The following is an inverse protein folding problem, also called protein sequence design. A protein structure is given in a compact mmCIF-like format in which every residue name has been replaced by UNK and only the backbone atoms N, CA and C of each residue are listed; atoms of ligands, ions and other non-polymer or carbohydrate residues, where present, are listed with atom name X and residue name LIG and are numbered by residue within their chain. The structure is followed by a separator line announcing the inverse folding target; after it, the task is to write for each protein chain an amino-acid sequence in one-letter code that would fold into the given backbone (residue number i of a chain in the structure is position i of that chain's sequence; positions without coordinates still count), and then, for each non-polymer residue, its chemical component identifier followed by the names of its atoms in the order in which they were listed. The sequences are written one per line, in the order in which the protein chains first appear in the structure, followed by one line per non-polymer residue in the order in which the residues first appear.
data_IF_298474292687
#
_entry.id   IF_298474292687
#
_cell.length_a   1.000
_cell.length_b   1.000
_cell.length_c   1.000
_cell.angle_alpha   90.00
_cell.angle_beta   90.00
_cell.angle_gamma   90.00
#
_symmetry.space_group_name_H-M   'P 1'
#
loop_
_entity.id
_entity.type
_entity.pdbx_description
1 polymer ?
#
# COMPACT_ATOMS: atom_id res chain seq x y z
N UNK A 1 -14.26 -72.00 -4.96
CA UNK A 1 -13.87 -70.77 -5.86
C UNK A 1 -14.77 -69.68 -5.76
N UNK A 2 -15.42 -69.25 -5.24
CA UNK A 2 -16.75 -68.24 -5.00
C UNK A 2 -16.38 -67.62 -3.98
N UNK A 3 -15.52 -67.55 -2.87
CA UNK A 3 -16.04 -66.92 -1.68
C UNK A 3 -14.60 -65.62 -1.82
N UNK A 4 -13.72 -66.04 -2.44
CA UNK A 4 -12.17 -65.09 -2.61
C UNK A 4 -12.93 -64.15 -3.53
N UNK A 5 -13.68 -64.15 -4.62
CA UNK A 5 -13.85 -63.01 -5.44
C UNK A 5 -14.99 -62.48 -4.57
N UNK A 6 -16.02 -62.55 -3.33
CA UNK A 6 -16.63 -61.56 -2.79
C UNK A 6 -15.39 -61.27 -1.54
N UNK A 7 -14.51 -61.74 -0.75
CA UNK A 7 -14.00 -61.20 -0.04
C UNK A 7 -12.51 -59.53 -0.90
N UNK A 8 -12.67 -59.96 -2.33
CA UNK A 8 -11.73 -58.84 -2.99
C UNK A 8 -12.70 -57.70 -3.35
N UNK A 9 -14.05 -57.56 -3.81
CA UNK A 9 -15.10 -56.83 -3.51
C UNK A 9 -15.25 -56.22 -2.60
N UNK A 10 -15.20 -56.89 -1.12
CA UNK A 10 -16.00 -56.53 0.19
C UNK A 10 -14.66 -55.55 0.24
N UNK A 11 -13.39 -55.85 0.03
CA UNK A 11 -12.10 -54.92 0.58
C UNK A 11 -12.19 -53.82 -0.10
N UNK A 12 -12.25 -53.73 -1.43
CA UNK A 12 -12.47 -52.56 -2.35
C UNK A 12 -12.78 -51.53 -2.21
N UNK A 13 -14.63 -52.36 -2.24
CA UNK A 13 -15.63 -51.32 -1.51
C UNK A 13 -15.48 -50.57 -0.28
N UNK A 14 -14.22 -51.57 0.75
CA UNK A 14 -14.16 -50.61 2.39
C UNK A 14 -13.30 -49.94 1.86
N UNK A 15 -12.59 -49.57 1.08
CA UNK A 15 -10.93 -48.43 0.58
C UNK A 15 -11.75 -47.07 0.39
N UNK A 16 -12.77 -47.95 -0.77
CA UNK A 16 -13.19 -46.61 -1.47
C UNK A 16 -14.00 -45.69 -0.62
N UNK A 17 -14.51 -46.65 0.52
CA UNK A 17 -15.39 -45.68 1.14
C UNK A 17 -14.74 -44.69 2.56
N UNK A 18 -13.53 -45.49 3.19
CA UNK A 18 -12.50 -44.64 3.71
C UNK A 18 -11.86 -43.82 3.25
N UNK A 19 -11.54 -44.12 1.69
CA UNK A 19 -11.03 -42.64 1.04
C UNK A 19 -11.60 -41.60 0.69
N UNK A 20 -13.25 -41.57 0.61
CA UNK A 20 -14.59 -40.87 0.08
C UNK A 20 -14.31 -40.20 1.97
N UNK A 21 -14.55 -41.12 3.00
CA UNK A 21 -14.89 -39.97 3.83
C UNK A 21 -13.51 -39.05 4.65
N UNK A 22 -12.16 -39.74 3.69
CA UNK A 22 -11.12 -38.90 4.55
C UNK A 22 -11.30 -37.63 3.55
N UNK A 23 -11.50 -37.56 2.15
CA UNK A 23 -11.59 -36.58 1.27
C UNK A 23 -12.59 -35.67 1.70
N UNK A 24 -13.97 -36.44 2.40
CA UNK A 24 -14.96 -35.85 2.53
C UNK A 24 -14.55 -35.09 4.10
N UNK A 25 -13.66 -35.37 4.89
CA UNK A 25 -13.40 -35.07 6.35
C UNK A 25 -12.41 -33.90 6.24
N UNK A 26 -11.42 -34.22 5.24
CA UNK A 26 -10.48 -32.85 5.13
C UNK A 26 -10.87 -31.82 4.16
N UNK A 27 -12.45 -32.07 3.25
CA UNK A 27 -12.89 -31.00 2.71
C UNK A 27 -13.71 -30.16 3.76
N UNK A 28 -14.35 -31.06 4.85
CA UNK A 28 -15.21 -29.97 5.99
C UNK A 28 -14.40 -29.51 6.97
N UNK A 29 -13.09 -30.18 6.85
CA UNK A 29 -11.63 -29.50 7.72
C UNK A 29 -11.31 -28.24 7.21
N UNK A 30 -11.24 -28.31 5.61
CA UNK A 30 -10.47 -27.15 4.95
C UNK A 30 -11.63 -26.28 5.16
N UNK A 31 -12.76 -26.48 4.94
CA UNK A 31 -14.19 -25.18 4.90
C UNK A 31 -14.34 -24.42 6.08
N UNK A 32 -13.80 -24.83 7.02
CA UNK A 32 -13.58 -24.45 8.28
C UNK A 32 -12.43 -23.61 8.86
N UNK A 33 -12.01 -23.11 8.11
CA UNK A 33 -10.69 -21.78 7.79
C UNK A 33 -11.52 -20.74 8.66
N UNK A 34 -11.60 -20.29 9.50
CA UNK A 34 -11.86 -19.55 10.36
C UNK A 34 -11.77 -18.23 9.65
N UNK A 35 -12.48 -17.45 9.33
CA UNK A 35 -12.49 -16.00 8.74
C UNK A 35 -11.63 -15.22 9.91
N UNK A 36 -10.40 -14.62 9.37
CA UNK A 36 -10.06 -13.73 10.26
C UNK A 36 -10.81 -12.97 10.90
N UNK A 37 -10.58 -12.18 11.90
CA UNK A 37 -11.19 -11.09 12.25
C UNK A 37 -10.81 -9.72 11.51
N UNK A 38 -11.77 -8.97 11.30
CA UNK A 38 -11.31 -7.34 10.36
C UNK A 38 -11.80 -6.77 11.57
N UNK A 39 -10.96 -5.71 11.91
CA UNK A 39 -10.57 -4.50 12.86
C UNK A 39 -11.57 -3.68 12.18
N UNK A 40 -11.00 -3.12 10.94
CA UNK A 40 -12.54 -1.86 10.25
C UNK A 40 -13.06 -1.89 9.85
N UNK A 41 -14.32 -2.49 10.52
CA UNK A 41 -15.85 -3.03 10.21
C UNK A 41 -16.93 -1.97 9.54
N UNK A 42 -16.42 -0.56 10.55
CA UNK A 42 -17.22 0.84 10.71
C UNK A 42 -16.37 1.45 10.21
N UNK A 43 -16.25 2.39 9.03
CA UNK A 43 -15.77 3.43 9.09
C UNK A 43 -15.35 4.59 9.87
N UNK A 44 -16.19 4.56 11.07
CA UNK A 44 -17.03 6.24 11.85
C UNK A 44 -15.86 6.02 13.01
N UNK A 45 -15.96 4.24 13.32
CA UNK A 45 -15.46 4.08 14.64
C UNK A 45 -13.88 4.23 14.52
N UNK A 46 -13.14 4.74 16.14
CA UNK A 46 -12.33 4.81 16.65
C UNK A 46 -11.71 3.51 17.10
N UNK A 47 -10.92 3.02 17.04
CA UNK A 47 -9.80 1.84 17.43
C UNK A 47 -8.56 2.35 18.54
N UNK A 48 -8.45 2.11 19.41
CA UNK A 48 -7.05 2.38 19.82
C UNK A 48 -6.22 1.52 20.32
N UNK A 49 -5.17 1.58 19.59
CA UNK A 49 -4.04 0.83 19.01
C UNK A 49 -2.90 1.18 20.07
N UNK A 50 -2.21 -0.14 20.73
CA UNK A 50 -1.04 0.39 21.07
C UNK A 50 0.63 -0.12 20.09
N UNK A 51 0.99 0.82 20.45
CA UNK A 51 2.45 0.85 19.91
C UNK A 51 2.81 -0.22 20.38
N UNK A 52 3.72 -1.63 19.81
CA UNK A 52 4.35 -2.17 19.74
C UNK A 52 5.87 -2.26 20.00
N UNK A 53 6.03 -1.61 18.62
CA UNK A 53 7.36 -1.74 18.07
C UNK A 53 7.68 -0.12 17.54
N UNK A 54 9.01 0.17 17.45
CA UNK A 54 9.33 1.09 16.66
C UNK A 54 10.70 1.26 15.68
N UNK A 55 10.84 1.42 15.00
CA UNK A 55 12.36 0.85 14.41
C UNK A 55 12.63 2.08 13.54
N UNK A 56 13.95 2.57 13.93
CA UNK A 56 14.48 3.17 13.00
C UNK A 56 14.39 3.20 11.60
N UNK A 57 14.64 3.54 10.83
CA UNK A 57 14.53 3.33 9.11
C UNK A 57 15.72 4.34 8.70
N UNK A 58 15.81 5.59 9.17
CA UNK A 58 16.68 6.61 8.63
C UNK A 58 16.67 7.56 9.50
N UNK A 59 17.58 8.88 8.94
CA UNK A 59 17.53 10.05 9.95
C UNK A 59 16.21 10.68 10.77
N UNK A 60 15.14 10.60 9.74
CA UNK A 60 14.19 10.80 9.78
C UNK A 60 13.11 10.22 9.69
N UNK A 61 13.10 8.96 9.67
CA UNK A 61 11.84 8.14 9.13
C UNK A 61 12.07 6.58 10.06
N UNK A 62 10.49 6.52 10.66
CA UNK A 62 10.66 5.42 11.56
C UNK A 62 9.34 4.66 11.00
N UNK A 63 9.47 3.35 10.99
CA UNK A 63 8.23 1.79 11.66
C UNK A 63 8.33 1.88 12.69
N UNK A 64 6.73 2.28 12.56
CA UNK A 64 5.57 2.18 13.41
C UNK A 64 4.64 0.52 13.30
N UNK A 65 5.20 -0.14 14.51
CA UNK A 65 4.04 -1.48 14.61
C UNK A 65 2.86 -1.29 15.82
N UNK A 66 1.54 -0.81 15.75
CA UNK A 66 1.16 -1.17 16.26
C UNK A 66 -0.19 -2.39 16.28
N UNK A 67 -0.45 -3.06 17.72
CA UNK A 67 -1.08 -4.22 18.12
C UNK A 67 -2.36 -4.15 17.60
N UNK A 68 -3.05 -5.35 16.90
CA UNK A 68 -4.74 -5.91 16.57
C UNK A 68 -4.94 -6.28 17.67
N UNK A 69 -6.12 -6.36 18.15
CA UNK A 69 -6.64 -6.66 19.29
C UNK A 69 -6.27 -8.33 19.96
N UNK A 70 -5.77 -9.39 18.93
CA UNK A 70 -5.77 -10.20 18.59
C UNK A 70 -4.67 -10.97 17.66
N UNK A 71 -3.77 -11.88 17.94
CA UNK A 71 -2.81 -12.42 16.90
C UNK A 71 -3.83 -12.75 15.22
N UNK A 72 -5.07 -13.05 15.43
CA UNK A 72 -5.61 -13.88 14.27
C UNK A 72 -6.39 -12.51 13.42
N UNK A 73 -6.66 -11.02 14.23
CA UNK A 73 -7.09 -9.76 13.44
C UNK A 73 -6.20 -9.64 12.35
N UNK A 74 -7.04 -9.06 11.31
CA UNK A 74 -6.23 -8.45 10.02
C UNK A 74 -7.12 -7.23 10.13
N UNK A 75 -6.24 -6.21 9.55
CA UNK A 75 -6.92 -4.59 9.22
C UNK A 75 -8.10 -4.65 8.69
N UNK A 76 -8.02 -5.08 7.43
CA UNK A 76 -9.49 -4.97 6.57
C UNK A 76 -9.43 -3.76 5.64
N UNK A 77 -7.98 -3.33 5.52
CA UNK A 77 -7.93 -2.18 4.33
C UNK A 77 -8.19 -2.47 3.03
N UNK A 78 -9.06 -1.95 2.46
CA UNK A 78 -8.95 -2.21 0.79
C UNK A 78 -7.83 -1.42 0.07
N UNK A 79 -7.68 -2.33 -0.85
CA UNK A 79 -6.13 -1.78 -1.53
C UNK A 79 -6.40 -0.28 -2.31
N UNK A 80 -5.91 0.53 -1.77
CA UNK A 80 -5.89 2.36 -2.33
C UNK A 80 -6.22 3.07 -1.52
N UNK A 81 -6.96 2.11 -0.36
CA UNK A 81 -7.36 3.34 1.05
C UNK A 81 -6.26 3.07 2.00
N UNK A 82 -6.71 4.15 2.76
CA UNK A 82 -5.73 4.70 3.97
C UNK A 82 -6.40 4.55 5.14
N UNK A 83 -5.84 4.97 6.42
CA UNK A 83 -6.42 5.13 8.12
C UNK A 83 -6.07 6.59 8.35
N UNK A 84 -6.84 7.42 9.12
CA UNK A 84 -6.56 8.39 10.01
C UNK A 84 -6.02 7.80 11.31
N UNK A 85 -4.95 8.55 11.62
CA UNK A 85 -4.67 8.82 12.91
C UNK A 85 -5.46 9.66 13.64
N UNK A 86 -5.71 9.57 14.75
CA UNK A 86 -6.15 10.87 15.62
C UNK A 86 -5.19 11.40 16.86
N UNK A 87 -5.42 12.19 17.08
CA UNK A 87 -4.37 12.25 18.62
C UNK A 87 -4.96 13.49 19.19
N UNK A 88 -5.02 13.72 20.87
CA UNK A 88 -5.04 15.29 21.38
C UNK A 88 -3.46 15.46 21.64
N UNK A 89 -3.00 16.98 21.35
CA UNK A 89 -1.91 17.35 21.95
C UNK A 89 -2.30 18.84 22.58
N UNK A 90 -1.94 18.94 23.53
CA UNK A 90 -2.88 19.73 24.23
C UNK A 90 -4.21 20.18 24.27
N UNK A 91 -5.05 21.12 23.49
CA UNK A 91 -6.62 21.34 23.70
C UNK A 91 -6.95 20.85 22.07
N UNK A 92 -5.82 20.65 21.42
CA UNK A 92 -6.14 20.21 19.90
C UNK A 92 -6.47 18.80 19.58
N UNK A 93 -6.85 18.66 18.22
CA UNK A 93 -7.26 17.32 18.00
C UNK A 93 -6.81 17.20 16.92
N UNK A 94 -5.45 16.50 16.38
CA UNK A 94 -4.65 16.22 15.19
C UNK A 94 -5.35 15.03 14.69
N UNK A 95 -5.59 15.02 13.17
CA UNK A 95 -5.76 13.87 12.32
C UNK A 95 -4.92 14.16 11.23
N UNK A 96 -4.54 12.65 10.93
CA UNK A 96 -3.60 12.50 9.36
C UNK A 96 -3.91 11.34 9.18
N UNK A 97 -3.55 11.34 7.45
CA UNK A 97 -4.16 10.34 6.90
C UNK A 97 -2.77 9.40 6.75
N UNK A 98 -2.77 8.20 6.55
CA UNK A 98 -1.52 7.44 6.99
C UNK A 98 -1.71 5.84 5.67
N UNK A 99 -1.05 5.46 4.94
CA UNK A 99 -1.24 4.37 4.15
C UNK A 99 -0.29 3.13 4.50
N UNK A 100 -0.92 2.17 5.43
CA UNK A 100 0.09 0.83 6.01
C UNK A 100 0.76 0.25 4.97
N UNK A 101 1.60 -0.17 5.37
CA UNK A 101 2.42 -1.08 4.62
C UNK A 101 2.80 -2.35 4.77
N UNK A 102 1.72 -2.70 5.92
CA UNK A 102 1.79 -4.26 6.29
C UNK A 102 0.56 -4.41 5.46
N UNK A 103 -0.29 -5.71 5.24
CA UNK A 103 -1.28 -6.06 4.33
C UNK A 103 -2.13 -6.95 4.96
N UNK A 104 -3.15 -7.63 4.73
CA UNK A 104 -4.45 -8.51 5.22
C UNK A 104 -3.60 -9.73 5.40
N UNK A 105 -2.34 -9.74 4.89
CA UNK A 105 -1.66 -11.41 5.16
C UNK A 105 -0.97 -10.95 6.46
N UNK A 106 -0.42 -9.79 7.30
CA UNK A 106 0.04 -9.58 8.82
C UNK A 106 -0.95 -9.57 9.53
N UNK A 107 -1.21 -10.87 10.30
CA UNK A 107 -1.87 -10.87 10.97
C UNK A 107 -1.75 -10.35 12.67
N UNK A 108 -2.71 -9.85 13.42
CA UNK A 108 -2.24 -8.98 14.91
C UNK A 108 -1.49 -7.76 14.92
N UNK A 109 -0.90 -7.00 13.74
CA UNK A 109 0.01 -5.80 13.89
C UNK A 109 -0.96 -4.78 12.59
N UNK A 110 -0.82 -4.04 12.52
CA UNK A 110 -0.49 -2.82 11.39
C UNK A 110 0.99 -2.06 11.46
N UNK A 111 1.76 -2.09 10.35
CA UNK A 111 2.70 -0.92 10.44
C UNK A 111 2.76 -0.57 9.38
N UNK A 112 3.01 1.23 9.87
CA UNK A 112 2.96 2.42 9.19
C UNK A 112 4.47 2.99 9.19
N UNK A 113 5.07 3.20 8.15
CA UNK A 113 6.30 4.46 7.68
C UNK A 113 5.79 5.07 7.49
N UNK A 114 6.61 6.27 8.62
CA UNK A 114 6.04 7.97 8.70
C UNK A 114 7.97 8.44 8.84
N UNK A 115 7.98 9.57 8.23
CA UNK A 115 9.07 10.68 7.97
C UNK A 115 8.33 11.73 9.18
N UNK A 116 9.47 11.68 10.18
CA UNK A 116 9.33 12.63 11.31
C UNK A 116 9.80 14.54 10.50
N UNK A 117 8.64 15.16 11.05
CA UNK A 117 9.35 16.50 10.92
C UNK A 117 9.70 17.05 11.89
N UNK A 118 10.84 17.02 12.29
CA UNK A 118 11.34 17.63 13.49
C UNK A 118 11.35 18.97 13.50
N UNK A 119 11.22 19.84 14.55
CA UNK A 119 11.39 21.27 14.54
C UNK A 119 12.64 21.70 14.53
N UNK A 120 12.73 22.98 14.04
CA UNK A 120 13.78 23.76 13.21
C UNK A 120 14.37 23.05 12.34
N UNK A 121 14.30 22.30 11.49
CA UNK A 121 14.28 21.66 10.25
C UNK A 121 14.37 22.34 8.77
N UNK A 122 12.78 22.41 9.08
CA UNK A 122 12.25 23.19 7.39
C UNK A 122 12.50 24.69 8.21
N UNK A 123 12.74 25.62 7.22
CA UNK A 123 12.79 26.97 7.54
C UNK A 123 11.42 27.87 7.64
N UNK A 124 10.54 27.28 6.46
CA UNK A 124 9.16 27.82 6.19
C UNK A 124 8.23 26.95 7.83
N UNK A 125 8.69 25.69 8.03
CA UNK A 125 8.00 25.19 9.11
C UNK A 125 8.78 24.93 9.99
N UNK A 126 8.98 25.84 11.07
CA UNK A 126 9.95 25.79 12.35
C UNK A 126 9.11 24.94 13.39
N UNK A 127 7.98 24.86 13.54
CA UNK A 127 7.16 24.20 14.45
C UNK A 127 7.04 22.13 13.79
N UNK A 128 7.75 21.94 12.63
CA UNK A 128 7.80 20.30 12.44
C UNK A 128 6.40 20.07 12.07
N UNK A 129 6.29 18.89 12.05
CA UNK A 129 4.96 17.83 11.83
C UNK A 129 4.45 17.50 13.73
N UNK A 130 3.12 18.04 13.72
CA UNK A 130 2.30 18.10 14.96
C UNK A 130 2.82 16.57 15.79
N UNK A 131 1.52 15.46 14.12
CA UNK A 131 1.13 13.98 14.41
C UNK A 131 2.81 13.31 14.73
N UNK A 132 3.81 13.47 13.51
CA UNK A 132 4.89 12.75 13.30
C UNK A 132 5.73 13.04 14.64
N UNK A 133 6.08 14.40 15.26
CA UNK A 133 6.82 14.43 16.20
C UNK A 133 5.95 13.92 17.54
N UNK A 134 4.54 13.67 17.73
CA UNK A 134 3.66 13.21 18.72
C UNK A 134 4.31 11.57 18.37
N UNK A 135 4.38 10.84 17.29
CA UNK A 135 4.47 9.48 17.25
C UNK A 135 5.87 9.31 17.70
N UNK A 136 6.92 10.11 16.62
CA UNK A 136 8.25 10.15 17.62
C UNK A 136 7.78 10.08 19.19
N UNK A 137 8.06 10.58 19.94
CA UNK A 137 7.92 10.99 21.66
C UNK A 137 6.92 10.02 21.99
N UNK A 138 6.13 8.91 21.39
CA UNK A 138 5.26 7.64 21.31
C UNK A 138 6.09 6.80 22.48
N UNK A 139 5.38 6.43 23.47
CA UNK A 139 6.15 5.52 24.07
C UNK A 139 5.80 3.80 24.15
N UNK A 140 6.67 2.64 23.45
CA UNK A 140 5.46 1.25 23.76
C UNK A 140 4.34 1.15 24.89
N UNK A 141 3.70 0.56 24.24
CA UNK A 141 2.12 0.05 24.97
C UNK A 141 1.23 1.47 25.27
N UNK A 142 1.89 2.84 24.83
CA UNK A 142 0.68 3.74 24.66
C UNK A 142 -0.06 3.92 23.19
N UNK A 143 -1.46 4.13 23.14
CA UNK A 143 -2.26 3.98 21.88
C UNK A 143 -2.40 5.23 20.99
N UNK A 144 -2.90 5.05 20.12
CA UNK A 144 -2.60 5.85 19.00
C UNK A 144 -4.65 5.58 18.11
N UNK A 145 -5.36 6.09 18.20
CA UNK A 145 -6.50 6.15 17.95
C UNK A 145 -6.63 5.79 16.03
N UNK A 146 -7.00 4.57 15.61
CA UNK A 146 -7.34 4.51 13.90
C UNK A 146 -8.29 4.61 13.80
N UNK A 147 -8.96 5.01 12.42
CA UNK A 147 -10.21 5.01 11.64
C UNK A 147 -10.33 4.67 10.69
N UNK A 148 -10.65 4.21 10.02
CA UNK A 148 -10.74 3.93 8.79
C UNK A 148 -11.66 2.73 7.97
N UNK A 149 -11.57 2.20 6.87
CA UNK A 149 -11.46 2.00 5.72
C UNK A 149 -11.47 3.63 5.32
N UNK A 150 -10.63 4.80 4.77
CA UNK A 150 -11.15 5.74 4.24
C UNK A 150 -9.72 6.11 2.95
N UNK A 151 -10.35 6.94 1.50
CA UNK A 151 -10.05 7.23 0.53
C UNK A 151 -10.85 6.97 -0.54
N UNK A 152 -10.73 7.59 -1.44
CA UNK A 152 -11.61 7.39 -2.96
C UNK A 152 -11.50 6.32 -3.76
N UNK A 153 -9.99 6.31 -4.06
CA UNK A 153 -9.49 4.52 -4.55
C UNK A 153 -9.72 3.28 -4.24
N UNK A 154 -10.30 2.58 -4.95
CA UNK A 154 -10.16 1.01 -4.57
C UNK A 154 -9.59 0.32 -5.44
N UNK A 155 -8.52 -0.61 -5.17
CA UNK A 155 -7.80 -1.48 -6.58
C UNK A 155 -8.58 -2.85 -6.08
N UNK A 156 -9.69 -3.11 -7.33
CA UNK A 156 -9.99 -4.91 -7.11
C UNK A 156 -9.51 -5.72 -8.00
N UNK A 157 -7.90 -5.38 -8.29
CA UNK A 157 -7.26 -6.34 -9.03
C UNK A 157 -7.78 -6.58 -10.41
N UNK A 158 -6.62 -6.88 -11.24
CA UNK A 158 -6.14 -6.88 -12.89
C UNK A 158 -6.74 -5.64 -13.46
N UNK A 159 -6.06 -4.82 -13.01
CA UNK A 159 -6.29 -3.54 -13.74
C UNK A 159 -7.88 -2.61 -13.73
N UNK A 160 -8.51 -3.20 -12.67
CA UNK A 160 -9.92 -2.64 -12.64
C UNK A 160 -9.63 -1.30 -10.70
N UNK A 161 -10.08 -0.58 -10.96
CA UNK A 161 -10.47 0.51 -10.12
C UNK A 161 -11.84 0.89 -9.91
N UNK A 162 -12.28 1.19 -8.88
CA UNK A 162 -13.43 1.84 -8.32
C UNK A 162 -12.74 3.35 -8.00
N UNK A 163 -13.28 4.13 -8.29
CA UNK A 163 -12.84 5.59 -7.84
C UNK A 163 -14.04 6.88 -7.49
N UNK A 164 -14.05 7.21 -6.56
CA UNK A 164 -15.22 8.39 -6.20
C UNK A 164 -13.93 9.76 -6.72
N UNK A 165 -15.29 11.05 -7.86
CA UNK A 165 -14.22 12.13 -7.94
C UNK A 165 -14.39 12.65 -7.12
N UNK A 166 -15.45 12.94 -6.31
CA UNK A 166 -15.67 13.69 -5.20
C UNK A 166 -16.07 12.48 -3.48
N UNK A 167 -15.92 12.83 -2.80
CA UNK A 167 -16.47 11.82 -1.34
C UNK A 167 -17.95 11.30 -1.89
N UNK A 168 -18.61 11.85 -2.27
CA UNK A 168 -20.35 11.58 -2.23
C UNK A 168 -20.78 11.30 -2.93
N UNK A 169 -20.12 11.37 -4.50
CA UNK A 169 -20.39 10.88 -5.42
C UNK A 169 -20.13 9.23 -5.74
N UNK A 170 -21.08 8.53 -6.65
CA UNK A 170 -21.16 7.16 -7.51
C UNK A 170 -19.68 7.09 -7.53
N UNK A 171 -19.27 5.52 -7.17
CA UNK A 171 -17.55 5.33 -7.98
C UNK A 171 -17.90 5.46 -9.07
N UNK A 172 -16.70 5.34 -10.04
CA UNK A 172 -16.83 5.26 -11.46
C UNK A 172 -15.79 3.91 -11.48
N UNK A 173 -15.99 3.03 -12.73
CA UNK A 173 -15.22 2.27 -12.78
C UNK A 173 -14.13 1.87 -13.98
N UNK A 174 -13.12 1.65 -13.51
CA UNK A 174 -12.20 2.16 -14.59
C UNK A 174 -11.50 0.29 -14.58
N UNK A 175 -10.87 -0.03 -16.32
CA UNK A 175 -10.63 -0.86 -16.74
C UNK A 175 -9.55 -0.64 -17.49
N UNK A 176 -7.88 -0.55 -16.77
CA UNK A 176 -6.82 0.03 -17.40
C UNK A 176 -5.89 -1.52 -16.76
N UNK A 177 -4.61 -1.60 -18.13
CA UNK A 177 -3.20 -2.25 -18.21
C UNK A 177 -2.42 -1.82 -17.37
N UNK A 178 -2.10 -0.26 -17.61
CA UNK A 178 -0.89 0.28 -17.07
C UNK A 178 -1.22 1.24 -16.02
N UNK A 179 -0.42 1.41 -15.48
CA UNK A 179 -0.88 2.46 -14.21
C UNK A 179 0.68 2.87 -14.10
N UNK A 180 0.97 4.53 -14.35
CA UNK A 180 1.60 5.47 -14.03
C UNK A 180 1.53 6.23 -12.77
N UNK A 181 2.82 6.13 -11.73
CA UNK A 181 2.89 6.55 -10.25
C UNK A 181 3.79 7.23 -10.29
N UNK A 182 3.48 8.53 -9.86
CA UNK A 182 4.41 9.87 -9.57
C UNK A 182 4.58 9.56 -8.13
N UNK A 183 4.98 9.61 -7.08
CA UNK A 183 5.12 9.76 -5.77
C UNK A 183 6.46 10.80 -5.34
N UNK A 184 6.08 10.76 -4.15
CA UNK A 184 7.17 12.23 -3.20
C UNK A 184 7.28 12.11 -1.89
N UNK A 185 8.68 11.56 -1.17
CA UNK A 185 8.92 11.43 0.07
C UNK A 185 7.31 10.07 0.48
N UNK A 186 7.05 10.23 1.17
CA UNK A 186 6.25 9.47 2.11
C UNK A 186 5.39 9.33 1.05
N UNK A 187 4.82 9.50 -0.29
CA UNK A 187 3.86 9.63 -0.91
C UNK A 187 4.27 8.50 -1.76
N UNK A 188 5.42 7.43 -1.70
CA UNK A 188 5.06 6.04 -1.62
C UNK A 188 4.65 5.12 -1.11
N UNK A 189 4.03 5.07 0.24
CA UNK A 189 3.15 4.12 0.72
C UNK A 189 2.01 3.70 0.05
N UNK A 190 1.04 3.82 -0.71
CA UNK A 190 -0.02 4.07 -1.23
C UNK A 190 0.41 3.24 -2.37
N UNK A 191 1.66 4.09 -2.85
CA UNK A 191 2.07 3.11 -4.46
C UNK A 191 2.41 1.80 -3.94
N UNK A 192 3.19 1.62 -3.09
CA UNK A 192 3.96 -0.04 -2.85
C UNK A 192 2.73 -0.48 -2.36
N UNK A 193 1.66 0.22 -1.69
CA UNK A 193 0.51 -0.80 -1.60
C UNK A 193 -0.12 -1.63 -2.28
N UNK A 194 0.19 -1.17 -4.18
CA UNK A 194 -0.56 -0.89 -5.01
C UNK A 194 0.31 -2.02 -5.39
N UNK A 195 1.34 -1.95 -5.96
CA UNK A 195 2.91 -2.27 -6.39
C UNK A 195 2.28 -3.94 -5.57
N UNK A 196 2.57 -3.97 -4.18
CA UNK A 196 2.49 -5.50 -3.97
C UNK A 196 1.30 -5.91 -4.18
N UNK A 197 0.07 -5.63 -4.15
CA UNK A 197 -1.10 -6.10 -4.33
C UNK A 197 -1.17 -7.10 -5.76
N UNK A 198 -0.52 -6.10 -6.84
CA UNK A 198 -0.28 -6.33 -8.09
C UNK A 198 0.86 -7.63 -8.32
N UNK A 199 1.68 -7.91 -7.33
CA UNK A 199 2.51 -8.55 -7.65
C UNK A 199 2.50 -9.93 -6.79
N UNK A 200 1.40 -9.81 -5.56
CA UNK A 200 1.03 -10.92 -5.07
C UNK A 200 0.22 -12.02 -5.49
N UNK A 201 -0.65 -11.37 -6.70
CA UNK A 201 -1.63 -12.00 -7.86
C UNK A 201 -0.86 -12.52 -8.91
N UNK A 202 -0.35 -13.55 -8.68
CA UNK A 202 0.56 -14.00 -10.47
C UNK A 202 -0.37 -14.02 -11.41
N UNK A 203 -1.80 -14.01 -11.26
CA UNK A 203 -2.41 -13.69 -12.25
C UNK A 203 -3.35 -12.47 -12.66
N UNK A 204 -2.42 -11.12 -11.99
CA UNK A 204 -2.74 -9.61 -12.07
C UNK A 204 -1.86 -9.40 -13.04
N UNK A 205 -2.32 -9.05 -14.48
CA UNK A 205 -1.62 -8.47 -15.58
C UNK A 205 -0.86 -7.58 -15.69
N UNK A 206 -1.52 -6.73 -14.77
CA UNK A 206 -1.34 -5.25 -14.91
C UNK A 206 -0.18 -4.32 -14.20
N UNK A 207 0.71 -3.53 -14.71
CA UNK A 207 2.18 -3.10 -15.24
C UNK A 207 2.06 -1.73 -14.18
N UNK A 208 3.19 -1.56 -13.64
CA UNK A 208 3.37 0.30 -12.94
C UNK A 208 4.40 0.08 -13.51
N UNK A 209 4.92 1.55 -13.20
CA UNK A 209 5.73 2.49 -13.87
C UNK A 209 6.00 3.39 -12.71
N UNK A 210 6.88 3.45 -12.03
CA UNK A 210 7.09 4.48 -10.69
C UNK A 210 8.19 4.97 -10.59
N UNK A 211 8.18 6.79 -10.94
CA UNK A 211 8.51 7.76 -10.98
C UNK A 211 8.61 8.35 -9.30
N UNK A 212 10.02 8.03 -8.63
CA UNK A 212 9.81 8.67 -7.26
C UNK A 212 11.16 9.47 -7.23
N UNK A 213 10.45 10.59 -6.29
CA UNK A 213 10.99 11.92 -6.24
C UNK A 213 11.51 12.18 -4.55
N UNK A 214 12.64 12.26 -4.23
CA UNK A 214 13.58 12.42 -3.06
C UNK A 214 14.20 13.67 -2.92
N UNK A 215 15.00 14.07 -1.89
CA UNK A 215 15.60 15.15 -1.82
C UNK A 215 17.14 14.43 -1.83
N UNK A 216 17.26 13.58 -0.73
CA UNK A 216 18.41 12.67 -1.20
C UNK A 216 18.57 11.61 -1.48
N UNK A 217 19.59 11.02 -1.59
CA UNK A 217 19.63 8.87 -1.53
C UNK A 217 19.16 8.57 -0.63
N UNK A 218 19.42 9.68 0.38
CA UNK A 218 19.22 8.82 1.85
C UNK A 218 17.91 8.91 2.14
N UNK A 219 17.15 9.45 1.52
CA UNK A 219 15.61 10.15 2.41
C UNK A 219 14.84 9.17 1.15
N UNK A 220 15.32 8.07 0.23
CA UNK A 220 14.54 7.17 -0.86
C UNK A 220 13.89 6.16 0.18
N UNK A 221 12.27 6.05 0.44
CA UNK A 221 12.25 5.04 1.76
C UNK A 221 12.00 3.76 0.87
N UNK A 222 11.95 2.97 1.75
CA UNK A 222 11.98 1.50 1.44
C UNK A 222 12.76 0.78 -0.24
N UNK A 223 14.03 1.75 -0.58
CA UNK A 223 14.64 1.58 -1.64
C UNK A 223 15.21 0.45 -2.05
N UNK A 224 15.65 -0.33 -0.95
CA UNK A 224 15.69 -2.03 -1.06
C UNK A 224 14.73 -2.87 -1.50
N UNK A 225 13.87 -2.79 -0.65
CA UNK A 225 12.49 -3.54 -0.97
C UNK A 225 12.18 -3.10 -2.72
N UNK A 226 12.01 -1.76 -2.90
CA UNK A 226 11.58 -1.59 -4.47
C UNK A 226 12.85 -1.51 -5.53
N UNK A 227 13.76 -1.63 -5.20
CA UNK A 227 15.12 -1.90 -6.43
C UNK A 227 14.65 -3.90 -6.41
N UNK A 228 14.06 -4.66 -5.20
CA UNK A 228 14.47 -6.01 -5.47
C UNK A 228 13.28 -6.09 -5.86
N UNK A 229 11.96 -5.77 -5.83
CA UNK A 229 10.84 -5.50 -6.49
C UNK A 229 11.21 -5.26 -7.96
N UNK A 230 11.52 -4.50 -8.87
CA UNK A 230 11.93 -3.67 -9.94
C UNK A 230 12.87 -5.41 -10.97
N UNK A 231 13.50 -5.21 -9.65
CA UNK A 231 14.44 -6.34 -10.42
C UNK A 231 13.75 -7.94 -10.42
N UNK A 232 13.37 -8.33 -9.65
CA UNK A 232 13.00 -9.94 -9.63
C UNK A 232 11.53 -9.85 -10.96
N UNK A 233 10.51 -8.55 -10.71
CA UNK A 233 9.43 -8.58 -11.40
C UNK A 233 9.45 -7.32 -12.15
N UNK A 234 10.62 -7.78 -12.89
CA UNK A 234 10.56 -6.27 -14.51
C UNK A 234 9.14 -6.24 -15.21
N UNK A 235 8.74 -7.23 -15.77
CA UNK A 235 7.57 -7.22 -16.66
C UNK A 235 6.26 -6.42 -15.49
N UNK A 236 6.13 -6.29 -14.46
CA UNK A 236 5.12 -6.03 -13.33
C UNK A 236 5.49 -4.47 -13.17
N UNK A 237 6.88 -3.99 -12.97
CA UNK A 237 7.34 -3.21 -12.33
C UNK A 237 8.67 -2.22 -12.97
N UNK A 238 8.32 -0.77 -13.38
CA UNK A 238 9.32 -0.36 -13.98
C UNK A 238 9.84 1.03 -12.82
N UNK A 239 10.97 1.29 -12.61
CA UNK A 239 11.26 1.82 -11.69
C UNK A 239 12.32 2.89 -11.76
N UNK A 240 11.94 4.13 -11.41
CA UNK A 240 13.14 5.67 -11.88
C UNK A 240 12.96 5.91 -10.44
N UNK A 241 13.74 6.89 -10.10
CA UNK A 241 14.44 7.52 -9.43
C UNK A 241 14.82 9.31 -9.79
N UNK A 242 14.31 10.28 -9.04
CA UNK A 242 14.75 11.36 -8.97
C UNK A 242 15.28 11.99 -7.40
N UNK A 243 16.39 13.08 -7.35
CA UNK A 243 16.61 13.36 -6.67
C UNK A 243 16.90 15.11 -6.92
N UNK A 244 16.57 16.06 -5.11
CA UNK A 244 17.17 17.53 -5.40
C UNK A 244 18.29 17.33 -5.46
N UNK A 245 19.52 16.98 -4.62
CA UNK A 245 20.82 16.87 -4.92
C UNK A 245 21.23 15.84 -4.52
N UNK A 246 21.71 15.43 -6.23
CA UNK A 246 23.19 14.43 -6.33
C UNK A 246 24.35 13.78 -5.65
N UNK A 247 24.05 12.78 -4.92
CA UNK A 247 25.91 12.37 -5.13
C UNK A 247 26.89 12.34 -6.30
N UNK A 248 27.73 12.22 -6.26
CA UNK A 248 28.45 11.45 -7.55
C UNK A 248 28.51 10.19 -7.57
N UNK A 249 28.15 10.07 -8.70
CA UNK A 249 28.11 8.13 -9.06
C UNK A 249 26.12 8.05 -9.50
N UNK A 250 25.36 9.20 -8.85
CA UNK A 250 24.23 8.90 -8.78
C UNK A 250 24.03 8.71 -9.89
N UNK A 251 22.73 7.12 -10.45
CA UNK A 251 22.82 6.77 -11.73
C UNK A 251 21.32 7.02 -12.23
N UNK A 252 20.30 7.95 -11.72
CA UNK A 252 19.39 8.52 -12.10
C UNK A 252 18.80 10.13 -12.31
N UNK A 253 17.64 10.24 -12.52
CA UNK A 253 17.44 12.15 -12.39
C UNK A 253 18.01 12.36 -11.65
N UNK A 254 18.03 13.75 -11.19
CA UNK A 254 18.24 14.94 -10.87
C UNK A 254 17.13 16.19 -10.77
N UNK A 255 16.93 17.11 -10.28
CA UNK A 255 15.90 17.90 -9.58
C UNK A 255 14.47 17.47 -9.74
N UNK A 256 13.66 18.56 -9.81
CA UNK A 256 12.02 18.27 -10.30
C UNK A 256 11.40 17.08 -11.26
N UNK A 257 10.45 16.66 -10.76
CA UNK A 257 9.76 16.03 -12.26
C UNK A 257 9.34 16.82 -13.32
N UNK A 258 9.87 16.38 -14.20
CA UNK A 258 9.57 16.81 -15.48
C UNK A 258 9.34 16.09 -16.67
N UNK A 259 8.54 16.56 -17.77
CA UNK A 259 8.37 15.88 -19.38
C UNK A 259 8.95 14.99 -19.30
N UNK A 260 10.54 15.20 -19.57
CA UNK A 260 11.41 14.23 -20.26
C UNK A 260 11.60 12.70 -18.90
N UNK A 261 11.77 13.37 -17.81
CA UNK A 261 11.81 12.06 -16.82
C UNK A 261 10.71 11.40 -16.86
N UNK A 262 9.14 12.11 -17.65
CA UNK A 262 8.13 11.28 -17.70
C UNK A 262 8.06 10.43 -18.79
N UNK A 263 8.35 11.01 -20.10
CA UNK A 263 8.39 10.21 -21.06
C UNK A 263 9.26 9.71 -21.59
N UNK A 264 10.79 9.45 -20.77
CA UNK A 264 11.54 8.66 -21.11
C UNK A 264 11.10 6.80 -20.15
N UNK A 265 10.82 6.87 -19.12
CA UNK A 265 10.67 6.09 -17.52
C UNK A 265 9.38 5.30 -17.40
N UNK A 266 8.46 6.12 -17.73
CA UNK A 266 6.86 5.84 -17.62
C UNK A 266 6.58 5.00 -19.21
N UNK A 267 5.68 4.97 -18.58
CA UNK A 267 4.60 4.25 -19.52
C UNK A 267 3.75 5.21 -20.19
N UNK A 268 3.75 5.47 -21.52
CA UNK A 268 3.20 6.68 -22.16
C UNK A 268 1.63 7.03 -22.13
N UNK A 269 0.90 7.94 -22.62
CA UNK A 269 -0.55 7.92 -22.48
C UNK A 269 -1.32 7.30 -23.49
N UNK A 270 -2.63 6.99 -22.92
CA UNK A 270 -3.49 5.95 -23.54
C UNK A 270 -4.70 5.45 -22.84
N UNK A 271 -5.62 5.08 -23.73
CA UNK A 271 -7.21 4.82 -22.76
C UNK A 271 -7.03 4.18 -21.81
N UNK A 272 -5.73 3.14 -21.79
CA UNK A 272 -5.72 1.72 -20.87
C UNK A 272 -4.63 2.01 -19.92
N UNK A 273 -4.59 3.46 -19.51
CA UNK A 273 -3.12 4.21 -18.46
C UNK A 273 -3.70 4.65 -17.71
N UNK A 274 -3.75 4.54 -16.48
CA UNK A 274 -4.38 5.33 -15.36
C UNK A 274 -2.56 6.57 -14.98
N UNK A 275 -2.91 7.33 -14.09
CA UNK A 275 -2.12 7.66 -13.67
C UNK A 275 -2.48 8.26 -11.71
N UNK A 276 -1.65 8.04 -11.12
CA UNK A 276 -1.42 7.88 -9.68
C UNK A 276 -0.42 9.15 -8.68
N UNK A 277 -1.08 10.27 -8.31
CA UNK A 277 -0.27 10.52 -7.52
C UNK A 277 -0.43 11.12 -6.26
N UNK A 278 0.93 10.53 -5.73
CA UNK A 278 0.86 10.97 -3.85
C UNK A 278 1.85 11.66 -3.91
N UNK A 279 2.53 13.05 -2.91
CA UNK A 279 3.55 13.51 -2.45
C UNK A 279 2.89 15.00 -2.27
N UNK A 280 3.85 15.85 -1.95
CA UNK A 280 3.45 17.17 -1.59
C UNK A 280 2.73 18.22 -2.27
N UNK A 281 1.53 18.57 -2.28
CA UNK A 281 0.75 19.61 -2.69
C UNK A 281 1.66 20.56 -4.41
N UNK A 282 3.05 21.27 -4.06
CA UNK A 282 3.45 21.38 -4.65
C UNK A 282 3.97 21.07 -6.12
N UNK A 283 4.56 19.52 -5.63
CA UNK A 283 4.95 18.80 -6.65
C UNK A 283 3.60 18.33 -7.61
N UNK A 284 2.95 17.73 -6.97
CA UNK A 284 1.79 17.90 -7.72
C UNK A 284 1.19 18.78 -9.00
N UNK A 285 1.03 20.29 -8.12
CA UNK A 285 0.54 21.52 -8.91
C UNK A 285 1.59 22.11 -9.49
N UNK A 286 2.67 21.90 -9.60
CA UNK A 286 3.84 22.73 -10.65
C UNK A 286 4.67 21.90 -11.37
N UNK A 287 4.79 20.49 -10.30
CA UNK A 287 5.82 19.29 -11.20
C UNK A 287 4.66 18.16 -12.16
N UNK A 288 3.97 17.62 -11.64
CA UNK A 288 3.62 16.43 -12.24
C UNK A 288 2.42 17.21 -13.11
N UNK A 289 1.37 17.83 -12.53
CA UNK A 289 -0.09 17.80 -13.65
C UNK A 289 0.54 18.55 -15.38
N UNK A 290 1.15 19.70 -15.08
CA UNK A 290 1.89 20.57 -16.04
C UNK A 290 2.42 19.67 -17.21
N UNK A 291 3.10 18.81 -17.03
CA UNK A 291 4.18 17.74 -17.38
C UNK A 291 3.21 16.74 -18.16
N UNK A 292 2.34 16.36 -17.09
CA UNK A 292 1.66 15.54 -17.70
C UNK A 292 0.67 16.08 -18.69
N UNK A 293 -0.16 17.24 -18.68
CA UNK A 293 -0.91 18.13 -19.58
C UNK A 293 0.09 18.12 -20.91
N UNK A 294 1.38 18.52 -20.77
CA UNK A 294 2.13 18.78 -22.14
C UNK A 294 2.39 17.59 -23.16
N UNK A 295 2.36 16.64 -22.19
CA UNK A 295 2.26 14.91 -22.61
C UNK A 295 1.42 14.34 -23.11
N UNK A 296 0.05 15.04 -22.67
CA UNK A 296 -1.26 14.52 -23.29
C UNK A 296 -1.60 13.66 -22.61
N UNK A 297 -1.39 13.32 -21.48
CA UNK A 297 -2.41 12.65 -20.42
C UNK A 297 -3.35 12.82 -20.03
N UNK A 298 -4.71 11.94 -20.51
CA UNK A 298 -5.89 12.66 -20.11
C UNK A 298 -6.33 12.91 -18.51
N UNK A 299 -6.65 14.08 -17.82
CA UNK A 299 -6.95 14.51 -17.09
C UNK A 299 -8.11 13.40 -16.35
N UNK A 300 -9.00 12.74 -16.99
CA UNK A 300 -9.95 12.31 -16.42
C UNK A 300 -9.29 10.94 -16.03
N UNK A 301 -8.14 10.17 -16.81
CA UNK A 301 -7.56 8.85 -15.94
C UNK A 301 -6.54 9.31 -14.61
N UNK A 302 -6.41 10.80 -14.57
CA UNK A 302 -5.60 10.91 -13.07
C UNK A 302 -6.24 10.90 -11.98
N UNK A 303 -5.12 10.49 -10.86
CA UNK A 303 -5.88 10.80 -9.56
C UNK A 303 -4.76 10.64 -8.32
N UNK A 304 -5.29 11.91 -7.77
CA UNK A 304 -3.98 12.33 -6.77
C UNK A 304 -4.48 11.87 -5.21
N UNK A 305 -4.14 11.55 -4.87
CA UNK A 305 -4.13 11.01 -2.90
C UNK A 305 -4.35 12.05 -1.69
#
# INVERSE_FOLDING_TARGET
MPNEFVSVLAAVGTIAVIGLAVKFYNSWRSDKKKKSPILLVEPVVKYSLPLIKKDILSHDTRKFRFALPTSDHILGLPIGQHVHLTVKIGDEVVIRSYTPVSSDDDHGYVDLVIKVYFKNVHPKFPEGGKMSQYLENLKIGETVDFRGPSGRLVYKGHGKFSIKILRKDPPVEYNVKKIVMLAGGTGITPMLQLIRAIIKDSTDETQASLLFANQTEKDILLRDELDDIAKNHPNKLKLWYTIDTSSENWPYSTGFINADMIKDHLFPPSPDTIVLMCGPPPMINFACNPNLDKLGYDPKLRFAY
#
